data_IF_839207454405
#
_entry.id   IF_839207454405
#
_cell.length_a   1.000
_cell.length_b   1.000
_cell.length_c   1.000
_cell.angle_alpha   90.00
_cell.angle_beta   90.00
_cell.angle_gamma   90.00
#
_symmetry.space_group_name_H-M   'P 1'
#
loop_
_entity.id
_entity.type
_entity.pdbx_description
1 polymer ?
#
# COMPACT_ATOMS: atom_id res chain seq x y z
N UNK A 1 -4.12 6.50 -30.26
CA UNK A 1 -4.15 6.84 -29.22
C UNK A 1 -2.57 6.51 -28.38
N UNK A 2 -1.89 7.23 -27.54
CA UNK A 2 -0.36 7.49 -27.31
C UNK A 2 -0.29 6.10 -26.55
N UNK A 3 0.88 5.94 -25.88
CA UNK A 3 1.18 4.74 -24.73
C UNK A 3 1.29 5.40 -23.43
N UNK A 4 1.46 6.69 -22.81
CA UNK A 4 0.99 7.19 -21.62
C UNK A 4 -0.14 7.57 -21.43
N UNK A 5 -0.87 7.43 -20.65
CA UNK A 5 -2.30 7.51 -20.68
C UNK A 5 -2.29 8.81 -18.95
N UNK A 6 -2.18 8.48 -18.16
CA UNK A 6 -1.58 9.34 -16.62
C UNK A 6 -0.33 9.00 -15.81
N UNK A 7 -0.36 9.47 -14.96
CA UNK A 7 0.38 9.33 -13.96
C UNK A 7 0.24 9.67 -12.16
N UNK A 8 0.10 8.34 -11.78
CA UNK A 8 0.28 8.57 -10.20
C UNK A 8 1.09 8.46 -9.48
N UNK A 9 1.34 9.33 -8.19
CA UNK A 9 2.28 9.88 -7.73
C UNK A 9 2.16 9.13 -5.73
N UNK A 10 2.94 8.44 -5.85
CA UNK A 10 2.38 7.98 -4.13
C UNK A 10 3.87 8.69 -3.03
N UNK A 11 3.30 9.84 -2.09
CA UNK A 11 4.47 10.37 -1.95
C UNK A 11 4.23 10.27 0.09
N UNK A 12 5.04 9.93 0.56
CA UNK A 12 5.47 9.57 1.71
C UNK A 12 5.96 10.60 2.80
N UNK A 13 5.45 11.50 3.30
CA UNK A 13 5.93 12.78 4.18
C UNK A 13 6.63 12.26 5.02
N UNK A 14 6.41 11.25 6.23
CA UNK A 14 7.13 10.80 7.00
C UNK A 14 8.61 10.25 6.85
N UNK A 15 8.81 9.72 5.41
CA UNK A 15 10.25 9.03 4.93
C UNK A 15 10.61 9.57 3.84
N UNK A 16 9.85 10.53 3.19
CA UNK A 16 10.25 11.14 1.68
C UNK A 16 10.01 10.89 0.34
N UNK A 17 9.66 9.00 0.62
CA UNK A 17 9.81 7.66 -0.47
C UNK A 17 8.63 8.28 -1.51
N UNK A 18 8.94 8.22 -2.62
CA UNK A 18 8.30 8.80 -3.83
C UNK A 18 8.11 7.29 -4.67
N UNK A 19 6.50 6.38 -4.21
CA UNK A 19 6.43 5.47 -6.34
C UNK A 19 5.91 6.57 -7.34
N UNK A 20 6.24 6.25 -8.09
CA UNK A 20 5.33 6.93 -9.60
C UNK A 20 5.40 5.30 -10.25
N UNK A 21 3.65 5.54 -10.33
CA UNK A 21 2.89 4.59 -11.29
C UNK A 21 2.69 5.65 -12.88
N UNK A 22 3.46 5.05 -13.83
CA UNK A 22 2.67 5.22 -15.45
C UNK A 22 1.96 4.51 -15.97
N UNK A 23 0.66 4.81 -15.76
CA UNK A 23 -0.42 4.17 -16.60
C UNK A 23 -0.19 4.62 -17.83
N UNK A 24 -0.41 3.56 -18.62
CA UNK A 24 -0.26 3.31 -19.94
C UNK A 24 -1.28 2.15 -20.79
N UNK A 25 -1.03 2.67 -22.04
CA UNK A 25 -2.03 1.29 -23.28
C UNK A 25 -0.97 0.11 -23.01
N UNK A 26 -1.20 -0.94 -23.54
CA UNK A 26 -0.40 -1.78 -23.89
C UNK A 26 1.10 -1.36 -24.76
N UNK A 27 2.43 -1.55 -24.57
CA UNK A 27 3.02 -1.14 -25.43
C UNK A 27 4.51 -1.46 -24.55
N UNK A 28 5.81 -0.81 -25.19
CA UNK A 28 6.99 -0.54 -24.38
C UNK A 28 7.29 0.54 -25.01
N UNK A 29 7.84 1.38 -23.82
CA UNK A 29 8.57 2.64 -23.77
C UNK A 29 9.57 2.79 -25.01
N UNK A 30 9.72 3.75 -25.39
CA UNK A 30 10.92 3.85 -26.73
C UNK A 30 12.27 3.63 -26.24
N UNK A 31 12.98 3.29 -26.70
CA UNK A 31 14.16 3.10 -26.45
C UNK A 31 14.88 4.11 -25.48
N UNK A 32 15.92 3.99 -24.55
CA UNK A 32 16.36 4.74 -24.04
C UNK A 32 16.05 5.58 -23.06
N UNK A 33 14.59 5.63 -23.30
CA UNK A 33 13.65 6.37 -22.35
C UNK A 33 13.60 6.06 -21.12
N UNK A 34 14.05 5.11 -20.66
CA UNK A 34 14.40 4.35 -18.93
C UNK A 34 15.47 4.76 -18.46
N UNK A 35 16.73 4.58 -19.37
CA UNK A 35 17.96 4.58 -19.14
C UNK A 35 18.41 6.12 -18.91
N UNK A 36 17.69 7.23 -19.55
CA UNK A 36 17.88 8.43 -19.60
C UNK A 36 16.98 8.91 -18.25
N UNK A 37 15.39 8.56 -18.13
CA UNK A 37 14.97 9.06 -16.81
C UNK A 37 15.59 8.30 -15.57
N UNK A 38 16.50 7.53 -15.82
CA UNK A 38 16.88 6.80 -14.30
C UNK A 38 18.24 6.98 -13.95
N UNK A 39 18.51 8.08 -15.23
CA UNK A 39 20.27 8.51 -14.64
C UNK A 39 20.17 10.23 -14.08
N UNK A 40 18.91 10.06 -14.10
CA UNK A 40 18.78 11.55 -13.93
C UNK A 40 18.95 11.75 -12.34
N UNK A 41 20.02 12.53 -11.98
CA UNK A 41 20.06 13.00 -10.22
C UNK A 41 18.96 13.47 -9.30
N UNK A 42 17.78 13.82 -10.31
CA UNK A 42 16.55 14.75 -9.64
C UNK A 42 15.84 13.63 -9.11
N UNK A 43 15.90 12.14 -9.57
CA UNK A 43 15.15 11.45 -9.24
C UNK A 43 15.32 10.79 -7.56
N UNK A 44 16.37 10.99 -7.51
CA UNK A 44 16.99 10.89 -5.78
C UNK A 44 16.64 11.90 -5.01
N UNK A 45 16.96 13.68 -5.85
CA UNK A 45 16.72 14.47 -4.83
C UNK A 45 15.47 14.44 -4.50
N UNK A 46 14.44 13.85 -5.45
CA UNK A 46 12.87 13.99 -5.82
C UNK A 46 12.59 12.63 -4.56
N UNK A 47 13.15 12.18 -4.12
CA UNK A 47 12.94 10.89 -3.63
C UNK A 47 12.29 9.76 -3.79
N UNK A 48 12.60 9.01 -5.16
CA UNK A 48 11.83 8.74 -5.83
C UNK A 48 12.07 7.23 -6.01
N UNK A 49 11.98 6.21 -5.62
CA UNK A 49 12.33 4.98 -5.15
C UNK A 49 11.96 3.96 -5.88
N UNK A 50 10.89 4.38 -7.03
CA UNK A 50 10.51 3.28 -7.51
C UNK A 50 9.87 3.58 -8.92
N UNK A 51 9.87 3.01 -10.01
CA UNK A 51 9.27 3.43 -11.21
C UNK A 51 8.08 2.20 -11.88
N UNK A 52 7.00 1.97 -11.66
CA UNK A 52 5.89 1.30 -12.00
C UNK A 52 5.15 1.51 -13.43
N UNK A 53 5.17 0.98 -14.31
CA UNK A 53 4.06 0.35 -15.64
C UNK A 53 3.11 -0.15 -15.15
N UNK A 54 1.78 0.84 -14.83
CA UNK A 54 1.13 -0.03 -14.77
C UNK A 54 0.05 -0.14 -15.66
N UNK A 55 -0.56 -1.02 -16.59
CA UNK A 55 -1.26 -1.65 -17.54
C UNK A 55 -2.41 -1.18 -17.55
N UNK A 56 -3.47 -0.59 -18.16
CA UNK A 56 -4.58 -0.14 -18.73
C UNK A 56 -5.10 0.53 -19.84
N UNK A 57 -5.51 -0.48 -20.86
CA UNK A 57 -6.00 -0.22 -21.86
C UNK A 57 -7.67 -0.23 -22.50
N UNK A 58 -8.48 -0.51 -21.21
CA UNK A 58 -9.78 -0.18 -20.79
C UNK A 58 -10.14 1.21 -21.23
N UNK A 59 -11.10 1.58 -21.67
CA UNK A 59 -11.89 2.73 -21.96
C UNK A 59 -12.93 2.87 -21.07
N UNK A 60 -12.85 2.56 -19.57
CA UNK A 60 -13.43 2.81 -18.20
C UNK A 60 -12.91 3.96 -17.63
N UNK A 61 -13.49 4.35 -16.68
CA UNK A 61 -13.46 5.44 -15.42
C UNK A 61 -12.38 4.84 -15.10
N UNK A 62 -12.00 4.01 -15.09
CA UNK A 62 -10.76 2.78 -14.02
C UNK A 62 -9.21 3.56 -14.51
N UNK A 63 -9.19 4.09 -13.57
CA UNK A 63 -7.63 4.92 -13.48
C UNK A 63 -6.37 3.73 -13.47
N UNK A 64 -6.38 2.81 -12.96
CA UNK A 64 -5.51 1.39 -12.41
C UNK A 64 -5.77 0.28 -13.16
N UNK A 65 -4.85 -0.22 -14.24
CA UNK A 65 -5.16 -2.15 -14.52
C UNK A 65 -4.90 -2.94 -13.24
N UNK A 66 -5.39 -3.72 -13.76
CA UNK A 66 -4.55 -5.17 -12.52
C UNK A 66 -3.35 -5.55 -13.09
N UNK A 67 -2.38 -4.92 -14.09
CA UNK A 67 -1.10 -5.26 -14.10
C UNK A 67 -0.47 -4.48 -14.06
N UNK A 68 0.41 -4.98 -13.15
CA UNK A 68 1.89 -3.88 -12.60
C UNK A 68 3.24 -4.09 -13.30
N UNK A 69 4.48 -3.98 -13.64
CA UNK A 69 5.31 -4.06 -14.04
C UNK A 69 6.49 -2.79 -13.61
N UNK A 70 7.20 -3.11 -12.55
CA UNK A 70 8.46 -2.30 -11.87
C UNK A 70 9.44 -2.55 -13.21
N UNK A 71 9.90 -0.91 -13.61
CA UNK A 71 10.35 -0.20 -14.40
C UNK A 71 12.15 -0.01 -13.94
N UNK A 72 11.85 0.38 -12.37
CA UNK A 72 13.33 0.61 -12.26
C UNK A 72 12.68 0.53 -10.52
N UNK A 73 13.82 0.49 -9.79
CA UNK A 73 13.72 0.53 -8.25
C UNK A 73 13.22 -0.05 -7.83
N UNK A 74 12.16 0.28 -6.59
CA UNK A 74 10.88 -0.73 -5.41
C UNK A 74 9.94 -0.72 -6.20
N UNK A 75 9.22 -2.09 -5.82
CA UNK A 75 7.63 -1.91 -6.15
C UNK A 75 6.32 -1.21 -4.82
N UNK A 76 7.44 -0.89 -4.03
CA UNK A 76 6.84 -0.15 -2.25
C UNK A 76 7.22 0.87 -1.88
N UNK A 77 6.90 1.57 -1.78
CA UNK A 77 7.47 2.74 -0.47
C UNK A 77 7.09 2.38 0.66
N UNK A 78 7.59 3.43 1.36
CA UNK A 78 7.68 2.84 3.10
C UNK A 78 6.96 4.63 3.67
N UNK A 79 5.75 4.03 4.43
CA UNK A 79 5.46 5.02 5.34
C UNK A 79 5.17 5.14 6.57
N UNK A 80 5.60 5.88 7.52
CA UNK A 80 5.75 5.73 8.80
C UNK A 80 4.44 6.79 9.77
N UNK A 81 3.79 5.68 10.77
CA UNK A 81 2.83 6.17 11.48
C UNK A 81 2.47 5.76 12.61
N UNK A 82 2.73 6.66 13.61
CA UNK A 82 2.53 5.94 14.97
C UNK A 82 3.68 4.79 15.40
N UNK A 83 4.65 5.34 14.97
CA UNK A 83 5.78 4.11 15.06
C UNK A 83 6.21 2.93 14.68
N UNK A 84 4.65 2.50 13.99
CA UNK A 84 4.69 1.00 12.85
C UNK A 84 5.45 1.80 11.35
N UNK A 85 5.90 0.88 10.57
CA UNK A 85 6.55 1.10 9.64
C UNK A 85 5.35 0.23 8.48
N UNK A 86 5.06 0.72 7.65
CA UNK A 86 3.87 0.86 6.22
C UNK A 86 4.58 0.19 5.07
N UNK A 87 4.31 -0.96 4.41
CA UNK A 87 5.10 -1.48 3.06
C UNK A 87 3.92 -1.05 2.23
N UNK A 88 4.08 -0.22 1.02
CA UNK A 88 2.86 0.08 0.55
C UNK A 88 2.71 0.31 -1.24
N UNK A 89 2.58 -0.60 -1.97
CA UNK A 89 2.59 -0.72 -3.29
C UNK A 89 1.38 0.01 -4.16
N UNK A 90 1.59 0.51 -5.19
CA UNK A 90 1.08 1.73 -5.85
C UNK A 90 -0.34 1.68 -6.11
N UNK A 91 -1.03 0.46 -5.55
CA UNK A 91 -2.37 0.55 -5.95
C UNK A 91 -3.28 0.47 -4.41
N UNK A 92 -2.23 0.12 -3.33
CA UNK A 92 -2.82 0.06 -2.36
C UNK A 92 -3.40 0.75 -1.22
N UNK A 93 -4.09 1.15 -1.35
CA UNK A 93 -4.97 2.36 -0.57
C UNK A 93 -4.16 2.55 1.01
N UNK A 94 -4.14 4.22 1.23
CA UNK A 94 -3.45 3.95 3.04
C UNK A 94 -4.09 5.78 3.40
N UNK A 95 -4.41 5.76 4.69
CA UNK A 95 -5.17 7.12 4.58
C UNK A 95 -4.48 7.77 4.36
N UNK A 96 -4.47 9.45 3.84
CA UNK A 96 -3.99 10.11 3.53
C UNK A 96 -3.75 11.48 4.32
N UNK A 97 -4.20 11.49 5.33
CA UNK A 97 -4.27 12.32 6.60
C UNK A 97 -3.67 11.66 7.90
N UNK A 98 -2.23 11.25 7.86
CA UNK A 98 -1.80 10.58 8.50
C UNK A 98 -2.03 10.98 10.40
N UNK A 99 -2.46 12.44 10.90
CA UNK A 99 -2.76 12.72 11.98
C UNK A 99 -4.10 12.58 12.20
N UNK A 100 -5.18 12.08 11.07
CA UNK A 100 -6.30 11.85 11.49
C UNK A 100 -6.50 10.71 11.72
N UNK A 101 -5.83 9.96 10.72
CA UNK A 101 -5.37 8.30 11.02
C UNK A 101 -5.57 7.67 12.55
N UNK A 102 -3.94 8.20 12.73
CA UNK A 102 -3.37 8.08 14.14
C UNK A 102 -4.65 8.62 15.07
N UNK A 103 -5.66 9.50 14.70
CA UNK A 103 -6.58 9.97 15.90
C UNK A 103 -7.87 8.53 15.64
N UNK A 104 -8.16 8.26 14.59
CA UNK A 104 -9.05 7.25 14.01
C UNK A 104 -8.84 6.01 14.70
N UNK A 105 -7.53 5.82 14.65
CA UNK A 105 -6.89 4.17 15.06
C UNK A 105 -7.17 4.42 16.58
N UNK A 106 -6.70 5.52 16.99
CA UNK A 106 -6.62 5.26 18.75
C UNK A 106 -7.77 5.39 19.13
N UNK A 107 -8.86 6.05 18.90
CA UNK A 107 -10.29 5.89 18.86
C UNK A 107 -10.57 4.35 18.84
N UNK A 108 -10.69 3.80 17.84
CA UNK A 108 -10.61 1.90 17.45
C UNK A 108 -10.28 1.18 18.31
N UNK A 109 -9.29 2.02 18.86
CA UNK A 109 -8.01 0.69 19.97
C UNK A 109 -9.00 0.85 21.39
N UNK A 110 -9.58 2.35 21.75
CA UNK A 110 -10.54 2.26 22.91
C UNK A 110 -11.65 1.89 22.67
N UNK A 111 -12.57 2.23 21.68
CA UNK A 111 -13.65 0.89 21.41
C UNK A 111 -13.38 -0.35 21.60
N UNK A 112 -12.27 -0.95 21.46
CA UNK A 112 -11.86 -2.65 21.36
C UNK A 112 -11.86 -2.74 22.77
N UNK A 113 -11.25 -1.94 23.60
CA UNK A 113 -10.92 -2.02 24.48
C UNK A 113 -11.79 -2.93 25.58
N UNK A 114 -12.54 -3.12 25.73
CA UNK A 114 -13.57 -4.44 26.22
C UNK A 114 -13.41 -5.66 25.66
N UNK A 115 -12.98 -5.56 24.36
CA UNK A 115 -12.59 -7.39 23.98
C UNK A 115 -11.18 -8.04 24.20
N UNK A 116 -10.67 -7.38 25.14
CA UNK A 116 -9.11 -7.67 25.44
C UNK A 116 -9.14 -9.46 25.74
N UNK A 117 -8.05 -9.73 25.16
CA UNK A 117 -8.23 -11.33 25.27
C UNK A 117 -8.87 -11.81 23.91
N UNK A 118 -10.03 -11.38 23.47
CA UNK A 118 -10.59 -11.90 22.07
C UNK A 118 -9.37 -11.58 20.99
N UNK A 119 -9.69 -12.47 19.14
CA UNK A 119 -9.77 -12.42 18.49
C UNK A 119 -10.28 -11.24 17.74
N UNK A 120 -9.95 -10.22 17.44
CA UNK A 120 -10.57 -8.78 16.75
C UNK A 120 -10.62 -9.40 15.23
N UNK A 121 -11.42 -8.64 14.37
CA UNK A 121 -11.49 -9.00 12.90
C UNK A 121 -11.74 -7.67 12.26
N UNK A 122 -10.69 -7.48 11.69
CA UNK A 122 -10.52 -5.98 10.90
C UNK A 122 -11.29 -6.23 9.54
N UNK A 123 -12.32 -6.35 9.23
CA UNK A 123 -13.10 -6.35 7.90
C UNK A 123 -13.15 -5.54 6.35
N UNK A 124 -12.36 -5.93 5.48
CA UNK A 124 -11.65 -5.17 4.56
C UNK A 124 -10.52 -4.56 4.63
N UNK A 125 -9.25 -5.53 5.66
CA UNK A 125 -8.14 -4.43 6.19
C UNK A 125 -7.53 -3.19 5.03
N UNK A 126 -7.58 -3.76 3.47
CA UNK A 126 -6.72 -2.95 2.79
C UNK A 126 -5.40 -3.38 3.05
N UNK A 127 -4.45 -2.26 3.26
CA UNK A 127 -3.11 -2.92 3.72
C UNK A 127 -2.65 -2.62 5.11
N UNK A 128 -3.68 -2.96 6.11
CA UNK A 128 -3.75 -3.97 7.37
C UNK A 128 -3.43 -2.67 8.55
N UNK A 129 -4.01 -1.46 8.29
CA UNK A 129 -3.46 -0.11 8.81
C UNK A 129 -4.18 -0.43 10.34
N UNK A 130 -5.36 -0.70 10.31
CA UNK A 130 -6.09 -0.60 11.51
C UNK A 130 -5.69 -2.24 12.47
N UNK A 131 -5.67 -3.41 11.49
CA UNK A 131 -4.89 -4.25 12.33
C UNK A 131 -3.48 -4.54 12.78
N UNK A 132 -3.23 -3.84 12.02
CA UNK A 132 -1.53 -3.23 12.58
C UNK A 132 -1.37 -2.82 13.65
N UNK A 133 -2.05 -1.40 13.71
CA UNK A 133 -1.95 -0.59 15.03
C UNK A 133 -2.92 -1.34 16.20
N UNK A 134 -3.84 -2.07 15.83
CA UNK A 134 -4.57 -3.02 17.25
C UNK A 134 -3.25 -4.07 17.55
N UNK A 135 -2.59 -4.63 16.76
CA UNK A 135 -1.89 -5.63 16.76
C UNK A 135 -0.52 -5.24 17.78
N UNK A 136 -0.13 -4.16 17.75
CA UNK A 136 1.03 -3.29 18.08
C UNK A 136 0.38 -2.84 19.58
N UNK A 137 -0.59 -2.78 20.00
CA UNK A 137 -0.84 -2.74 21.41
C UNK A 137 -1.56 -3.89 22.44
N UNK A 138 -0.85 -4.99 21.31
CA UNK A 138 -0.54 -6.95 22.03
C UNK A 138 -2.05 -7.30 21.74
N UNK A 139 -2.92 -7.00 20.52
CA UNK A 139 -4.39 -7.70 20.30
C UNK A 139 -3.78 -8.50 19.24
N UNK A 140 -4.75 -9.84 19.57
CA UNK A 140 -4.79 -10.66 18.22
C UNK A 140 -5.22 -10.13 17.63
N UNK A 141 -5.31 -9.93 15.86
CA UNK A 141 -6.02 -9.28 15.00
C UNK A 141 -6.11 -10.53 13.19
N UNK A 142 -7.35 -10.54 12.89
CA UNK A 142 -7.14 -10.67 11.93
C UNK A 142 -7.82 -9.94 10.84
N UNK A 143 -6.83 -9.53 9.69
CA UNK A 143 -7.26 -8.82 8.57
C UNK A 143 -7.84 -9.52 7.54
N UNK A 144 -8.95 -9.35 7.06
CA UNK A 144 -10.03 -10.02 5.64
C UNK A 144 -9.79 -8.85 4.56
N UNK A 145 -8.89 -8.87 3.46
CA UNK A 145 -8.95 -8.31 2.20
C UNK A 145 -8.93 -9.05 0.92
N UNK A 146 -9.60 -8.91 -0.17
CA UNK A 146 -10.09 -9.64 -0.99
C UNK A 146 -8.27 -9.34 -2.17
N UNK A 147 -8.06 -7.92 -2.03
CA UNK A 147 -7.14 -7.59 -2.75
C UNK A 147 -5.60 -7.94 -2.44
N UNK A 148 -5.35 -9.04 -3.05
CA UNK A 148 -4.10 -9.77 -2.72
C UNK A 148 -2.89 -9.01 -2.60
N UNK A 149 -2.77 -7.95 -3.40
CA UNK A 149 -1.54 -6.72 -3.49
C UNK A 149 -1.55 -6.18 -2.24
N UNK A 150 -2.47 -5.38 -1.31
CA UNK A 150 -2.79 -5.16 -0.53
C UNK A 150 -2.78 -6.26 1.05
N UNK A 151 -3.26 -7.34 0.91
CA UNK A 151 -2.65 -7.84 1.53
C UNK A 151 -0.64 -8.44 1.48
N UNK A 152 -0.38 -8.58 0.82
CA UNK A 152 1.43 -9.08 1.08
C UNK A 152 1.88 -7.31 0.95
N UNK A 153 1.24 -6.23 0.99
CA UNK A 153 1.89 -5.17 1.94
C UNK A 153 1.15 -5.41 3.17
N UNK A 154 0.68 -5.86 3.61
CA UNK A 154 -0.36 -5.73 5.23
C UNK A 154 1.01 -6.66 5.87
N UNK A 155 1.27 -7.99 4.97
CA UNK A 155 2.27 -9.52 5.45
C UNK A 155 3.43 -8.26 5.91
N UNK A 156 4.19 -7.92 4.81
CA UNK A 156 5.11 -7.45 4.55
C UNK A 156 5.33 -6.22 5.50
N UNK A 157 4.47 -5.73 6.18
CA UNK A 157 4.31 -4.60 7.44
C UNK A 157 4.37 -5.16 8.75
N UNK A 158 3.65 -6.40 8.60
CA UNK A 158 3.17 -7.01 10.11
C UNK A 158 5.15 -7.50 10.61
N UNK A 159 5.83 -8.26 9.08
CA UNK A 159 7.08 -8.61 9.38
C UNK A 159 7.97 -7.67 9.80
N UNK A 160 7.76 -6.23 9.41
CA UNK A 160 8.92 -5.19 9.45
C UNK A 160 8.90 -4.31 10.66
N UNK A 161 7.45 -5.03 11.36
CA UNK A 161 7.35 -4.68 12.89
C UNK A 161 7.50 -5.41 13.98
N UNK A 162 7.86 -6.85 13.56
CA UNK A 162 7.59 -7.68 14.22
C UNK A 162 6.52 -8.11 15.14
N UNK A 163 5.49 -7.99 14.38
CA UNK A 163 3.56 -8.26 14.61
C UNK A 163 3.80 -10.16 14.37
N UNK A 164 3.61 -10.60 15.44
CA UNK A 164 3.31 -11.98 15.07
C UNK A 164 1.96 -12.41 15.39
N UNK A 165 1.47 -11.44 16.19
CA UNK A 165 -0.40 -11.58 16.68
C UNK A 165 -1.30 -10.92 15.68
N UNK A 166 -0.86 -10.74 14.51
CA UNK A 166 -1.92 -10.58 13.57
C UNK A 166 -1.12 -11.38 12.42
N UNK A 167 -3.26 -11.75 11.52
CA UNK A 167 -2.83 -12.55 10.37
C UNK A 167 -3.61 -11.97 9.48
N UNK A 168 -3.47 -12.28 7.82
CA UNK A 168 -4.10 -11.70 7.03
C UNK A 168 -4.67 -12.77 5.61
N UNK A 169 -5.78 -12.71 6.17
CA UNK A 169 -6.14 -13.64 4.71
C UNK A 169 -6.85 -12.97 3.72
N UNK A 170 -6.36 -13.24 2.28
CA UNK A 170 -6.97 -12.63 1.41
C UNK A 170 -8.57 -13.80 0.68
N UNK A 171 -9.12 -12.82 0.91
CA UNK A 171 -10.48 -13.55 0.30
C UNK A 171 -11.55 -12.50 0.53
N UNK A 172 -13.00 -12.96 0.56
CA UNK A 172 -14.21 -12.04 0.75
C UNK A 172 -14.46 -11.95 2.96
N UNK A 173 -15.19 -10.97 3.28
CA UNK A 173 -15.58 -11.22 4.96
C UNK A 173 -16.43 -12.08 4.54
N UNK A 174 -17.01 -12.29 3.73
CA UNK A 174 -18.47 -13.11 4.10
C UNK A 174 -18.36 -14.48 3.72
N UNK A 175 -16.81 -14.92 3.21
CA UNK A 175 -16.46 -16.29 3.15
C UNK A 175 -15.61 -16.62 4.44
N UNK A 176 -15.44 -15.68 5.60
CA UNK A 176 -14.26 -16.02 6.11
C UNK A 176 -14.96 -15.53 7.78
N UNK A 177 -15.28 -14.90 7.56
CA UNK A 177 -15.98 -14.33 8.91
C UNK A 177 -17.46 -14.90 9.18
N UNK A 178 -17.85 -15.88 8.86
CA UNK A 178 -18.96 -16.71 9.20
C UNK A 178 -18.47 -18.06 9.90
#
# INVERSE_FOLDING_TARGET
>A
RGLLRGLIIRHSSSTGETLVGMVTNKGRFPRGFLSDLTQDKNLKRLGIVGLIQNINSQNTNVIMGSENKVLWGKNRYIESLGGLTFHLSLGSFFQVHSKQAEKLYNLISQWTEEAKGQTLIDAYSGSGGIALWLAKQGRNVIGIEKFEPAMEDARQSANSNGLSNCQFITGTVEEHAA
#
